data_IF_121783794303
#
_entry.id   IF_121783794303
#
_cell.length_a   1.000
_cell.length_b   1.000
_cell.length_c   1.000
_cell.angle_alpha   90.00
_cell.angle_beta   90.00
_cell.angle_gamma   90.00
#
_symmetry.space_group_name_H-M   'P 1'
#
loop_
_entity.id
_entity.type
_entity.pdbx_description
1 polymer ?
#
# COMPACT_ATOMS: atom_id res chain seq x y z
N UNK A 1 5.41 8.59 -20.52
CA UNK A 1 3.66 8.13 -20.42
C UNK A 1 3.33 6.94 -20.20
N UNK A 2 3.70 6.50 -18.11
CA UNK A 2 2.87 5.51 -17.81
C UNK A 2 1.90 5.87 -16.67
N UNK A 3 0.62 6.47 -17.41
CA UNK A 3 -0.50 6.82 -16.80
C UNK A 3 -0.73 5.75 -15.72
N UNK A 4 -0.50 4.74 -14.85
CA UNK A 4 -0.76 3.81 -14.38
C UNK A 4 -0.92 4.16 -13.13
N UNK A 5 -2.25 3.95 -12.22
CA UNK A 5 -2.72 4.15 -11.11
C UNK A 5 -1.51 3.82 -10.07
N UNK A 6 -0.73 2.49 -10.51
CA UNK A 6 0.45 2.02 -9.53
C UNK A 6 1.62 3.77 -9.50
N UNK A 7 1.78 4.21 -10.52
CA UNK A 7 2.74 4.94 -10.65
C UNK A 7 2.55 6.28 -10.27
N UNK A 8 1.10 6.46 -9.93
CA UNK A 8 0.96 7.86 -9.21
C UNK A 8 0.77 7.77 -7.67
N UNK A 9 1.05 6.11 -7.33
CA UNK A 9 0.73 5.68 -6.04
C UNK A 9 1.50 5.75 -5.36
N UNK A 10 3.08 5.48 -6.21
CA UNK A 10 4.03 5.28 -5.60
C UNK A 10 4.64 6.94 -5.70
N UNK A 11 4.68 7.86 -6.51
CA UNK A 11 4.87 9.27 -6.55
C UNK A 11 4.58 10.46 -5.21
N UNK A 12 2.96 9.58 -5.36
CA UNK A 12 2.51 10.41 -3.86
C UNK A 12 2.64 9.72 -2.46
N UNK A 13 3.02 8.65 -2.82
CA UNK A 13 3.88 8.09 -1.24
C UNK A 13 4.92 8.47 -0.42
N UNK A 14 5.57 8.80 -1.55
CA UNK A 14 6.97 9.82 -1.57
C UNK A 14 6.89 10.95 -0.66
N UNK A 15 5.48 10.89 -0.67
CA UNK A 15 5.37 12.97 -0.18
C UNK A 15 4.38 13.00 1.25
N UNK A 16 3.56 11.49 1.25
CA UNK A 16 2.69 11.75 2.00
C UNK A 16 2.67 10.64 3.27
N UNK A 17 1.79 10.57 3.95
CA UNK A 17 1.73 9.50 5.15
C UNK A 17 0.82 8.38 4.60
N UNK A 18 1.49 7.17 5.64
CA UNK A 18 0.97 5.85 4.96
C UNK A 18 -0.40 5.60 5.12
N UNK A 19 -1.43 6.52 5.71
CA UNK A 19 -2.68 7.18 5.97
C UNK A 19 -3.66 7.75 4.41
N UNK A 20 -2.91 8.76 4.03
CA UNK A 20 -3.21 8.95 3.32
C UNK A 20 -3.04 8.49 1.58
N UNK A 21 -2.00 7.56 1.83
CA UNK A 21 -1.57 6.65 0.74
C UNK A 21 -2.48 5.38 0.50
N UNK A 22 -2.95 4.96 1.68
CA UNK A 22 -4.13 4.10 2.02
C UNK A 22 -5.65 3.94 1.65
N UNK A 23 -6.26 5.55 2.27
CA UNK A 23 -7.35 6.04 1.64
C UNK A 23 -7.19 6.23 0.06
N UNK A 24 -6.46 6.81 -0.50
CA UNK A 24 -6.00 6.30 -2.11
C UNK A 24 -6.14 5.16 -2.46
N UNK A 25 -5.52 4.32 -2.33
CA UNK A 25 -5.41 3.43 -2.75
C UNK A 25 -6.65 2.10 -2.11
N UNK A 26 -7.22 2.37 -1.14
CA UNK A 26 -8.84 2.13 -1.50
C UNK A 26 -9.36 2.46 -2.00
N UNK A 27 -9.44 3.68 -2.79
CA UNK A 27 -10.53 4.46 -3.62
C UNK A 27 -10.08 4.04 -4.91
N UNK A 28 -8.54 3.31 -5.33
CA UNK A 28 -8.69 2.98 -6.64
C UNK A 28 -8.64 1.76 -6.68
N UNK A 29 -8.52 0.78 -5.59
CA UNK A 29 -8.97 -0.91 -5.39
C UNK A 29 -10.82 -0.53 -5.57
N UNK A 30 -11.65 -0.26 -5.03
CA UNK A 30 -12.67 0.36 -5.42
C UNK A 30 -13.03 0.27 -6.78
N UNK A 31 -12.30 0.66 -7.51
CA UNK A 31 -12.84 1.11 -9.04
C UNK A 31 -12.07 -0.41 -9.73
N UNK A 32 -11.34 -1.00 -9.10
CA UNK A 32 -11.11 -2.42 -10.42
C UNK A 32 -11.69 -3.05 -9.01
N UNK A 33 -12.74 -3.67 -9.32
CA UNK A 33 -13.25 -5.08 -8.82
C UNK A 33 -12.84 -6.15 -9.35
N UNK A 34 -12.02 -6.45 -10.08
CA UNK A 34 -11.58 -7.64 -10.82
C UNK A 34 -10.05 -7.72 -9.88
N UNK A 35 -9.32 -6.96 -8.70
CA UNK A 35 -8.33 -7.85 -8.32
C UNK A 35 -8.54 -8.33 -6.74
N UNK A 36 -8.37 -9.60 -6.98
CA UNK A 36 -8.69 -10.46 -5.71
C UNK A 36 -7.93 -9.98 -4.58
N UNK A 37 -8.15 -10.66 -3.62
CA UNK A 37 -7.82 -10.03 -2.34
C UNK A 37 -5.99 -9.80 -1.89
N UNK A 38 -5.44 -10.96 -1.86
CA UNK A 38 -3.88 -11.30 -2.36
C UNK A 38 -3.29 -10.83 -3.27
N UNK A 39 -3.92 -10.15 -4.30
CA UNK A 39 -2.96 -9.34 -5.59
C UNK A 39 -3.26 -7.81 -4.80
N UNK A 40 -4.26 -7.62 -4.09
CA UNK A 40 -4.40 -5.92 -3.89
C UNK A 40 -3.54 -6.41 -2.37
N UNK A 41 -2.92 -6.96 -1.53
CA UNK A 41 -2.46 -6.84 -0.41
C UNK A 41 -0.84 -6.75 -1.09
N UNK A 42 -0.40 -7.09 -2.23
CA UNK A 42 1.06 -7.44 -2.86
C UNK A 42 1.01 -6.20 -3.54
N UNK A 43 0.16 -5.27 -3.86
CA UNK A 43 -0.06 -4.26 -4.41
C UNK A 43 0.40 -3.16 -3.90
N UNK A 44 -0.38 -3.04 -2.46
CA UNK A 44 -0.07 -2.43 -1.27
C UNK A 44 1.65 -2.52 -0.79
N UNK A 45 2.00 -3.70 -0.76
CA UNK A 45 2.95 -3.81 -0.11
C UNK A 45 3.65 -3.31 -0.60
N UNK A 46 4.22 -3.61 -2.47
CA UNK A 46 5.23 -3.17 -3.66
C UNK A 46 4.82 -1.70 -3.13
N UNK A 47 3.73 -1.25 -3.34
CA UNK A 47 2.92 0.55 -3.06
C UNK A 47 3.78 1.39 -2.29
N UNK A 48 4.31 0.39 -1.04
CA UNK A 48 4.98 0.94 0.65
C UNK A 48 7.01 1.66 0.09
N UNK A 49 6.99 2.36 0.78
CA UNK A 49 8.84 2.93 0.64
C UNK A 49 9.35 1.96 1.69
N UNK A 50 10.79 2.09 1.03
CA UNK A 50 11.18 1.30 2.03
C UNK A 50 11.62 2.31 3.57
N UNK A 51 11.92 1.53 4.63
CA UNK A 51 11.90 0.31 4.87
C UNK A 51 10.46 -0.24 5.17
N UNK A 52 9.74 -0.26 5.62
CA UNK A 52 8.16 0.06 5.46
C UNK A 52 8.07 -1.22 4.81
N UNK A 53 8.12 -1.44 3.09
CA UNK A 53 7.51 -2.25 2.68
C UNK A 53 8.28 -3.53 2.68
N UNK A 54 9.80 -3.54 3.57
CA UNK A 54 10.71 -4.78 3.33
C UNK A 54 9.87 -4.64 4.88
N UNK A 55 9.69 -4.27 6.10
CA UNK A 55 8.98 -4.83 7.24
C UNK A 55 7.58 -5.29 7.28
N UNK A 56 6.68 -4.75 6.30
CA UNK A 56 5.13 -5.49 6.04
C UNK A 56 5.78 -6.66 5.40
N UNK A 57 6.16 -6.60 4.61
CA UNK A 57 6.76 -8.05 3.86
C UNK A 57 7.26 -8.65 4.27
N UNK A 58 7.72 -8.84 5.39
CA UNK A 58 8.44 -9.97 6.30
C UNK A 58 7.53 -10.24 7.51
N UNK A 59 6.61 -9.73 7.68
CA UNK A 59 4.84 -10.14 8.59
C UNK A 59 4.52 -11.12 7.39
N UNK A 60 4.78 -11.05 6.09
CA UNK A 60 3.48 -11.66 5.04
C UNK A 60 1.68 -11.38 5.67
N UNK A 61 1.45 -10.46 5.67
CA UNK A 61 -0.23 -10.10 5.82
C UNK A 61 -0.90 -10.93 4.96
N UNK A 62 -1.93 -11.93 5.31
CA UNK A 62 -3.32 -12.27 4.71
C UNK A 62 -4.21 -11.47 3.66
N UNK A 63 -4.60 -10.21 4.56
CA UNK A 63 -5.55 -9.52 4.29
C UNK A 63 -5.09 -8.05 4.11
N UNK A 64 -5.49 -7.63 3.50
CA UNK A 64 -5.49 -6.12 3.43
C UNK A 64 -5.24 -5.19 4.97
N UNK A 65 -5.87 -5.46 5.57
CA UNK A 65 -6.48 -4.81 6.44
C UNK A 65 -5.14 -5.03 7.60
N UNK A 66 -4.37 -5.67 7.74
CA UNK A 66 -3.41 -6.40 8.61
C UNK A 66 -2.19 -5.48 7.44
N UNK A 67 -2.38 -5.41 5.95
CA UNK A 67 -0.94 -4.50 5.34
C UNK A 67 -0.89 -3.38 6.16
N UNK A 68 -2.18 -2.49 5.92
CA UNK A 68 -2.41 -1.28 6.47
C UNK A 68 -2.06 -1.00 7.79
N UNK A 69 -2.32 -2.33 8.78
CA UNK A 69 -2.16 -2.26 10.36
C UNK A 69 -0.50 -1.94 10.56
N UNK A 70 0.16 -2.82 10.15
CA UNK A 70 1.39 -2.77 9.93
C UNK A 70 2.21 -2.01 9.46
N UNK A 71 1.64 -1.53 7.96
CA UNK A 71 2.35 -0.06 7.66
C UNK A 71 2.36 0.79 8.56
N UNK A 72 1.02 1.48 9.36
CA UNK A 72 0.84 1.88 10.26
C UNK A 72 1.46 2.06 11.18
N UNK A 73 1.66 1.30 11.77
CA UNK A 73 2.72 1.05 12.96
C UNK A 73 3.91 0.73 13.03
N UNK A 74 4.24 0.61 11.56
CA UNK A 74 5.41 0.71 11.58
C UNK A 74 5.68 1.96 10.82
N UNK A 75 5.44 2.98 10.39
CA UNK A 75 5.70 4.55 10.27
C UNK A 75 5.37 5.09 11.70
N UNK A 76 4.68 5.02 12.91
CA UNK A 76 4.86 5.84 14.29
C UNK A 76 5.85 5.34 14.71
N UNK A 77 7.01 4.06 14.27
CA UNK A 77 7.97 4.05 15.00
C UNK A 77 9.40 4.29 14.16
N UNK A 78 8.98 5.16 12.98
CA UNK A 78 10.28 6.02 12.40
C UNK A 78 10.11 7.44 12.72
#
# INVERSE_FOLDING_TARGET
MTDSALGELVFLHRTSMVDEFTDKFIALSCRDSNLSEPQQVQLYIVGLVNPLKTDVALRRPRTLEDAVMLARAYEQRL
#
